data_IF_674152702406
#
_entry.id   IF_674152702406
#
_cell.length_a   1.000
_cell.length_b   1.000
_cell.length_c   1.000
_cell.angle_alpha   90.00
_cell.angle_beta   90.00
_cell.angle_gamma   90.00
#
_symmetry.space_group_name_H-M   'P 1'
#
loop_
_entity.id
_entity.type
_entity.pdbx_description
1 polymer ?
#
# COMPACT_ATOMS: atom_id res chain seq x y z
N UNK A 1 8.17 7.14 17.38
CA UNK A 1 9.84 7.09 18.27
C UNK A 1 10.83 7.03 17.87
N UNK A 2 12.02 7.58 18.04
CA UNK A 2 13.20 6.96 17.34
C UNK A 2 13.84 6.59 18.76
N UNK A 3 14.28 5.18 18.48
CA UNK A 3 15.30 4.64 19.46
C UNK A 3 16.52 4.52 19.15
N UNK A 4 17.42 4.45 19.64
CA UNK A 4 18.92 4.46 20.33
C UNK A 4 19.60 4.17 18.24
N UNK A 5 19.45 3.15 18.54
CA UNK A 5 19.91 2.30 17.21
C UNK A 5 19.34 3.23 16.03
N UNK A 6 18.20 3.59 16.28
CA UNK A 6 17.64 4.25 14.91
C UNK A 6 18.86 5.67 14.62
N UNK A 7 18.75 6.36 15.62
CA UNK A 7 19.69 7.57 15.55
C UNK A 7 21.58 6.84 15.09
N UNK A 8 21.61 6.19 15.38
CA UNK A 8 23.18 5.74 14.96
C UNK A 8 23.50 5.04 14.20
N UNK A 9 22.05 4.08 13.15
CA UNK A 9 22.32 3.38 12.05
C UNK A 9 21.45 3.70 11.44
N UNK A 10 20.44 4.70 11.85
CA UNK A 10 18.95 4.99 10.68
C UNK A 10 18.52 3.42 10.61
N UNK A 11 17.33 3.93 10.05
CA UNK A 11 15.93 3.22 9.89
C UNK A 11 16.63 1.43 8.85
N UNK A 12 16.10 0.74 8.71
CA UNK A 12 16.21 -0.48 7.83
C UNK A 12 15.33 -0.45 7.20
N UNK A 13 16.09 -0.69 5.86
CA UNK A 13 15.81 -0.55 4.51
C UNK A 13 14.19 -1.39 4.49
N UNK A 14 13.50 -0.63 3.86
CA UNK A 14 12.10 -1.36 3.22
C UNK A 14 12.10 -1.92 2.72
N UNK A 15 12.49 -3.33 2.31
CA UNK A 15 12.74 -4.21 1.48
C UNK A 15 11.76 -5.51 1.71
N UNK A 16 11.71 -5.63 2.57
CA UNK A 16 11.26 -7.09 3.01
C UNK A 16 9.65 -6.91 2.84
N UNK A 17 8.92 -8.15 1.77
CA UNK A 17 8.15 -8.06 1.42
C UNK A 17 7.32 -9.62 1.71
N UNK A 18 7.95 -10.29 3.19
CA UNK A 18 7.14 -11.50 3.35
C UNK A 18 7.03 -11.16 5.22
N UNK A 19 5.83 -11.25 5.55
CA UNK A 19 5.85 -10.98 6.80
C UNK A 19 5.87 -12.54 7.61
N UNK A 20 7.24 -12.08 8.88
CA UNK A 20 8.02 -13.37 9.63
C UNK A 20 7.43 -13.31 10.63
N UNK A 21 7.91 -14.45 11.58
CA UNK A 21 6.71 -15.10 12.92
C UNK A 21 6.99 -13.16 13.75
N UNK A 22 8.58 -12.55 13.86
CA UNK A 22 8.23 -11.64 15.11
C UNK A 22 7.32 -10.33 14.16
N UNK A 23 7.02 -10.43 13.12
CA UNK A 23 6.02 -9.06 12.66
C UNK A 23 4.32 -9.68 12.77
N UNK A 24 4.56 -10.71 12.80
CA UNK A 24 3.05 -11.65 13.20
C UNK A 24 2.86 -11.41 14.56
N UNK A 25 3.99 -11.94 15.26
CA UNK A 25 3.59 -11.67 17.24
C UNK A 25 3.55 -10.58 16.98
N UNK A 26 4.04 -9.20 16.69
CA UNK A 26 3.87 -8.19 16.76
C UNK A 26 2.49 -7.24 16.55
N UNK A 27 1.93 -7.75 15.50
CA UNK A 27 0.44 -7.51 15.05
C UNK A 27 0.06 -7.95 16.04
N UNK A 28 -0.76 -9.21 16.42
CA UNK A 28 -1.55 -10.13 17.40
C UNK A 28 -1.19 -9.42 18.52
N UNK A 29 -0.30 -8.90 19.13
CA UNK A 29 0.28 -8.03 20.08
C UNK A 29 -0.32 -6.35 20.08
N UNK A 30 -0.37 -6.11 19.20
CA UNK A 30 -1.31 -4.47 19.31
C UNK A 30 -2.40 -4.80 18.35
N UNK A 31 -3.56 -6.43 17.84
CA UNK A 31 -5.04 -6.10 18.13
C UNK A 31 -4.96 -6.59 19.23
N UNK A 32 -4.52 -7.67 20.29
CA UNK A 32 -5.03 -7.81 21.64
C UNK A 32 -5.16 -6.76 22.42
N UNK A 33 -4.21 -5.66 22.12
CA UNK A 33 -4.33 -4.57 23.36
C UNK A 33 -5.65 -3.84 22.61
N UNK A 34 -6.21 -3.95 21.44
CA UNK A 34 -7.12 -2.73 21.00
C UNK A 34 -8.66 -3.94 20.79
N UNK A 35 -8.28 -5.04 21.40
CA UNK A 35 -9.71 -6.17 21.91
C UNK A 35 -9.92 -5.55 23.93
N UNK A 36 -8.55 -5.91 24.24
CA UNK A 36 -8.50 -5.55 25.92
C UNK A 36 -9.21 -4.21 26.20
N UNK A 37 -9.04 -3.12 25.71
CA UNK A 37 -9.59 -1.69 25.46
C UNK A 37 -10.96 -1.49 24.98
N UNK A 38 -11.70 -2.65 24.07
CA UNK A 38 -13.17 -2.72 24.10
C UNK A 38 -12.99 -2.13 22.87
N UNK A 39 -12.31 -1.41 21.99
CA UNK A 39 -12.32 -0.63 20.45
C UNK A 39 -12.98 -1.19 19.29
N UNK A 40 -13.12 -2.95 19.24
CA UNK A 40 -13.88 -3.51 18.51
C UNK A 40 -15.12 -3.68 18.69
N UNK A 41 -15.35 -3.46 20.33
CA UNK A 41 -16.80 -3.50 20.59
C UNK A 41 -18.26 -2.98 20.18
N UNK A 42 -17.59 -2.35 19.11
CA UNK A 42 -19.23 -1.25 18.19
C UNK A 42 -19.01 -2.55 17.04
N UNK A 43 -18.69 -3.66 16.46
CA UNK A 43 -18.82 -4.41 15.45
C UNK A 43 -18.98 -5.75 16.23
N UNK A 44 -18.49 -5.85 17.53
CA UNK A 44 -18.18 -7.42 18.08
C UNK A 44 -18.65 -7.20 19.61
N UNK A 45 -19.68 -6.80 19.80
CA UNK A 45 -20.20 -6.33 21.35
C UNK A 45 -20.64 -7.69 22.31
N UNK A 46 -19.38 -7.77 23.31
CA UNK A 46 -19.87 -8.49 24.23
C UNK A 46 -20.77 -7.33 25.65
N UNK A 47 -22.06 -8.16 25.96
CA UNK A 47 -23.54 -7.34 26.53
C UNK A 47 -23.34 -8.14 27.69
N UNK A 48 -22.95 -6.80 28.49
CA UNK A 48 -23.89 -7.46 30.06
C UNK A 48 -25.16 -8.13 30.55
N UNK A 49 -25.08 -8.58 31.05
CA UNK A 49 -26.35 -9.33 31.23
C UNK A 49 -27.35 -8.80 32.13
N UNK A 50 -27.06 -7.90 32.91
CA UNK A 50 -27.97 -7.29 33.78
C UNK A 50 -28.54 -6.28 33.17
N UNK A 51 -27.79 -5.52 32.67
CA UNK A 51 -28.09 -4.07 31.85
C UNK A 51 -28.41 -3.76 30.35
N UNK A 52 -27.82 -5.10 29.85
CA UNK A 52 -27.29 -5.27 28.54
C UNK A 52 -26.54 -4.39 27.30
N UNK A 53 -25.62 -3.52 28.49
CA UNK A 53 -24.92 -2.14 27.23
C UNK A 53 -23.76 -3.18 27.13
N UNK A 54 -22.76 -2.59 26.41
CA UNK A 54 -21.32 -2.71 26.07
C UNK A 54 -20.79 -2.91 27.26
N UNK A 55 -19.60 -4.36 27.24
CA UNK A 55 -19.05 -4.44 28.48
C UNK A 55 -17.66 -4.70 28.21
N UNK A 56 -17.48 -4.88 26.64
CA UNK A 56 -16.49 -5.54 26.42
C UNK A 56 -16.55 -6.01 24.62
N UNK A 57 -15.51 -6.68 24.28
CA UNK A 57 -15.19 -7.42 22.81
C UNK A 57 -15.66 -8.49 22.88
N UNK A 58 -16.81 -9.20 22.21
CA UNK A 58 -16.78 -10.63 22.01
C UNK A 58 -15.75 -11.21 20.88
N UNK A 59 -14.69 -12.02 21.18
CA UNK A 59 -13.82 -12.28 20.87
C UNK A 59 -13.93 -13.39 20.17
N UNK A 60 -15.47 -14.27 20.68
CA UNK A 60 -15.70 -15.27 19.34
C UNK A 60 -16.29 -14.72 18.13
N UNK A 61 -17.08 -13.97 18.10
CA UNK A 61 -17.82 -13.04 17.53
C UNK A 61 -16.81 -12.55 16.60
N UNK A 62 -16.04 -11.82 16.87
CA UNK A 62 -14.71 -11.35 16.05
C UNK A 62 -13.85 -12.51 15.33
N UNK A 63 -13.60 -13.76 15.87
CA UNK A 63 -12.90 -14.83 15.37
C UNK A 63 -13.45 -15.12 14.37
N UNK A 64 -14.93 -15.43 14.23
CA UNK A 64 -16.05 -15.45 13.32
C UNK A 64 -16.13 -14.95 12.49
N UNK A 65 -15.83 -13.74 12.83
CA UNK A 65 -16.02 -12.43 11.39
C UNK A 65 -14.99 -12.51 10.60
N UNK A 66 -13.26 -12.70 11.04
CA UNK A 66 -12.34 -12.69 10.56
C UNK A 66 -12.33 -13.81 9.61
N UNK A 67 -12.91 -15.12 9.97
CA UNK A 67 -12.87 -16.35 9.58
C UNK A 67 -14.04 -16.21 8.59
N UNK A 68 -14.83 -15.69 8.01
CA UNK A 68 -15.46 -15.45 7.47
C UNK A 68 -14.93 -14.40 6.07
N UNK A 69 -14.48 -13.66 6.35
CA UNK A 69 -13.57 -12.48 5.37
C UNK A 69 -12.21 -13.35 4.99
N UNK A 70 -11.50 -13.55 5.70
CA UNK A 70 -10.36 -14.00 5.91
C UNK A 70 -10.22 -15.79 5.42
N UNK A 71 -10.67 -16.26 5.08
CA UNK A 71 -10.02 -17.44 4.99
C UNK A 71 -9.12 -18.28 4.84
N UNK A 72 -7.79 -17.54 4.43
CA UNK A 72 -6.87 -17.97 4.14
C UNK A 72 -5.46 -17.73 5.09
N UNK A 73 -6.14 -16.92 6.32
CA UNK A 73 -5.09 -17.25 7.70
C UNK A 73 -4.88 -17.88 8.46
N UNK A 74 -5.42 -19.03 7.96
CA UNK A 74 -4.76 -20.33 8.46
C UNK A 74 -4.84 -20.75 10.29
N UNK A 75 -3.84 -20.85 10.06
CA UNK A 75 -3.23 -21.10 11.86
C UNK A 75 -3.38 -19.80 12.56
N UNK A 76 -2.91 -18.73 12.22
CA UNK A 76 -3.28 -17.43 12.82
C UNK A 76 -4.21 -16.76 13.36
N UNK A 77 -5.46 -17.54 13.18
CA UNK A 77 -6.64 -17.10 14.22
C UNK A 77 -6.42 -17.87 15.76
N UNK A 78 -6.07 -18.83 15.59
CA UNK A 78 -5.97 -19.72 17.14
C UNK A 78 -4.97 -18.36 18.29
N UNK A 79 -3.69 -17.89 17.86
CA UNK A 79 -3.08 -17.13 18.15
C UNK A 79 -3.87 -15.88 18.87
N UNK A 80 -4.91 -15.05 18.03
CA UNK A 80 -5.80 -14.01 18.24
C UNK A 80 -6.59 -14.74 19.65
N UNK A 81 -7.12 -16.08 19.77
CA UNK A 81 -7.88 -16.14 20.77
C UNK A 81 -7.10 -17.12 22.24
N UNK A 82 -6.13 -17.83 21.85
CA UNK A 82 -5.02 -17.80 23.23
C UNK A 82 -4.49 -17.11 23.86
N UNK A 83 -3.85 -17.19 24.98
CA UNK A 83 -3.12 -17.04 25.53
C UNK A 83 -1.55 -17.13 25.73
N UNK A 84 -0.70 -16.06 25.31
CA UNK A 84 0.66 -15.91 24.79
C UNK A 84 1.62 -16.40 25.65
N UNK A 85 0.87 -17.77 26.91
CA UNK A 85 1.59 -18.39 28.19
C UNK A 85 1.77 -19.29 27.45
N UNK A 86 2.98 -19.81 26.60
CA UNK A 86 3.61 -21.27 26.64
C UNK A 86 5.07 -20.91 27.21
N UNK A 87 5.53 -21.59 28.24
CA UNK A 87 6.82 -21.47 28.68
C UNK A 87 7.72 -22.58 27.68
N UNK A 88 6.94 -23.00 26.51
CA UNK A 88 7.45 -23.76 25.94
C UNK A 88 7.02 -23.44 24.63
N UNK A 89 7.84 -21.92 23.65
CA UNK A 89 7.04 -21.69 22.58
C UNK A 89 6.96 -22.53 21.27
N UNK A 90 5.92 -23.20 21.25
CA UNK A 90 5.31 -23.54 19.83
C UNK A 90 5.85 -22.10 18.67
N UNK A 91 7.04 -22.78 18.07
CA UNK A 91 7.72 -22.13 17.08
C UNK A 91 6.60 -22.18 15.80
N UNK A 92 5.61 -21.15 15.47
CA UNK A 92 4.99 -21.31 14.04
C UNK A 92 6.24 -20.82 13.18
N UNK A 93 6.64 -22.08 12.38
CA UNK A 93 6.97 -22.23 11.26
C UNK A 93 6.79 -21.41 10.43
N UNK A 94 7.92 -20.63 9.83
CA UNK A 94 7.35 -19.21 9.09
C UNK A 94 6.71 -20.12 7.71
N UNK A 95 6.27 -20.61 7.34
CA UNK A 95 6.05 -21.43 6.36
C UNK A 95 4.79 -21.27 6.90
N UNK A 96 3.82 -20.93 7.71
CA UNK A 96 1.99 -21.43 7.52
C UNK A 96 1.47 -19.41 7.27
N UNK A 97 2.59 -19.16 7.93
CA UNK A 97 2.03 -16.89 7.52
C UNK A 97 1.94 -16.90 6.06
N UNK A 98 0.73 -16.91 5.75
CA UNK A 98 0.13 -16.31 4.52
C UNK A 98 0.09 -14.95 4.38
N UNK A 99 1.51 -13.83 4.42
CA UNK A 99 1.45 -12.72 3.73
C UNK A 99 -0.12 -11.74 3.94
N UNK A 100 -0.32 -11.85 2.58
CA UNK A 100 -1.78 -11.24 2.22
C UNK A 100 -2.69 -11.14 2.99
N UNK A 101 -3.44 -12.29 4.01
CA UNK A 101 -3.58 -12.57 4.62
C UNK A 101 -4.05 -11.85 5.93
N UNK A 102 -2.54 -11.86 6.47
CA UNK A 102 -2.29 -11.37 7.47
C UNK A 102 -2.28 -9.25 7.50
N UNK A 103 -2.28 -9.38 6.00
CA UNK A 103 -2.00 -7.67 5.29
C UNK A 103 -3.79 -7.68 5.37
N UNK A 104 -4.53 -8.36 4.66
CA UNK A 104 -5.93 -8.03 5.16
C UNK A 104 -6.55 -7.84 6.16
N UNK A 105 -5.71 -8.81 7.33
CA UNK A 105 -6.43 -8.73 8.93
C UNK A 105 -6.36 -7.78 9.18
N UNK A 106 -5.24 -6.91 9.26
CA UNK A 106 -4.33 -5.18 9.44
C UNK A 106 -5.64 -4.50 9.21
N UNK A 107 -5.71 -4.77 7.60
CA UNK A 107 -7.36 -3.50 7.33
C UNK A 107 -8.58 -3.79 7.88
N UNK A 108 -8.99 -4.97 8.26
CA UNK A 108 -9.72 -5.66 8.77
C UNK A 108 -10.22 -4.96 9.92
N UNK A 109 -9.06 -5.16 10.83
CA UNK A 109 -9.29 -4.73 11.77
C UNK A 109 -9.17 -3.19 11.96
N UNK A 110 -8.52 -2.45 11.52
CA UNK A 110 -8.72 -0.91 11.59
C UNK A 110 -9.88 -0.64 11.06
N UNK A 111 -10.33 -0.91 10.18
CA UNK A 111 -11.96 -0.56 9.41
C UNK A 111 -12.67 -0.81 10.92
N UNK A 112 -12.76 -1.78 11.70
CA UNK A 112 -13.87 -2.20 12.50
C UNK A 112 -13.17 -1.92 14.19
N UNK A 113 -12.56 -0.56 14.13
CA UNK A 113 -11.79 -0.15 15.50
C UNK A 113 -12.92 1.03 15.39
N UNK A 114 -13.55 1.42 16.58
CA UNK A 114 -13.92 2.29 16.97
C UNK A 114 -13.55 3.01 18.52
N UNK A 115 -14.10 4.55 18.60
CA UNK A 115 -13.57 5.15 19.77
C UNK A 115 -14.73 4.69 21.04
N UNK A 116 -14.17 4.26 22.34
CA UNK A 116 -15.32 4.00 22.99
C UNK A 116 -15.05 4.68 24.37
N UNK A 117 -15.98 5.23 25.30
CA UNK A 117 -15.98 5.80 26.23
C UNK A 117 -16.95 5.14 27.54
N UNK A 118 -15.81 5.13 28.27
CA UNK A 118 -16.46 4.23 29.77
C UNK A 118 -17.73 5.17 30.49
N UNK A 119 -19.13 4.87 30.53
CA UNK A 119 -20.08 5.19 31.33
C UNK A 119 -20.33 4.44 32.39
N UNK A 120 -20.96 5.19 33.41
CA UNK A 120 -21.34 4.62 34.61
C UNK A 120 -20.45 4.17 35.52
N UNK A 121 -20.68 3.76 36.84
CA UNK A 121 -19.58 2.80 37.42
C UNK A 121 -19.11 1.76 37.25
N UNK A 122 -17.92 1.27 37.62
CA UNK A 122 -17.43 -0.50 37.64
C UNK A 122 -18.92 -1.13 38.65
N UNK A 123 -19.39 -2.16 37.64
CA UNK A 123 -20.11 -3.25 37.73
C UNK A 123 -19.41 -4.12 38.74
N UNK A 124 -19.00 -3.51 39.87
CA UNK A 124 -18.24 -5.25 40.55
C UNK A 124 -18.31 -6.34 40.80
N UNK A 125 -20.27 -6.48 40.37
CA UNK A 125 -20.19 -7.86 40.66
C UNK A 125 -19.96 -9.10 39.16
N UNK A 126 -20.06 -8.37 37.96
CA UNK A 126 -19.23 -8.65 36.81
C UNK A 126 -17.73 -8.31 36.40
N UNK A 127 -17.61 -7.63 37.62
CA UNK A 127 -15.99 -6.88 37.16
C UNK A 127 -15.65 -6.40 35.96
N UNK A 128 -16.57 -5.26 35.47
CA UNK A 128 -16.25 -4.71 34.20
C UNK A 128 -16.67 -3.19 34.25
N UNK A 129 -16.88 -2.45 33.29
CA UNK A 129 -17.15 -1.27 32.62
C UNK A 129 -17.94 -1.44 31.55
N UNK A 130 -19.31 -0.53 31.68
CA UNK A 130 -20.10 -0.34 30.32
C UNK A 130 -19.47 0.85 29.63
N UNK A 131 -19.74 0.61 28.66
CA UNK A 131 -19.20 1.74 27.29
C UNK A 131 -20.13 2.25 25.96
N UNK A 132 -19.91 3.51 25.79
CA UNK A 132 -20.50 4.11 24.45
C UNK A 132 -19.74 4.60 23.31
N UNK A 133 -20.18 4.11 22.48
CA UNK A 133 -19.50 4.12 20.83
C UNK A 133 -19.45 5.97 20.77
N UNK A 134 -17.92 6.38 20.34
CA UNK A 134 -17.83 7.40 20.76
C UNK A 134 -16.48 7.57 19.08
N UNK A 135 -17.13 7.80 17.90
CA UNK A 135 -16.43 7.68 16.79
C UNK A 135 -15.46 8.51 16.54
N UNK A 136 -14.71 9.01 17.45
CA UNK A 136 -13.47 10.41 16.71
C UNK A 136 -11.88 10.02 15.74
N UNK A 137 -12.56 8.70 15.70
CA UNK A 137 -11.06 7.92 14.90
C UNK A 137 -10.06 8.15 15.58
N UNK A 138 -9.72 8.57 16.87
CA UNK A 138 -8.10 8.38 17.92
C UNK A 138 -7.95 7.07 17.78
N UNK A 139 -8.52 5.88 17.88
CA UNK A 139 -8.09 4.70 18.15
C UNK A 139 -7.67 3.94 17.06
N UNK A 140 -8.61 4.16 15.86
CA UNK A 140 -7.98 3.95 14.53
C UNK A 140 -6.57 4.68 14.03
N UNK A 141 -6.13 5.99 14.31
CA UNK A 141 -4.75 6.84 14.24
C UNK A 141 -4.23 6.06 15.25
N UNK A 142 -4.59 5.94 16.42
CA UNK A 142 -2.84 5.04 17.34
C UNK A 142 -2.86 3.30 16.87
N UNK A 143 -3.65 2.28 16.38
CA UNK A 143 -3.87 1.53 15.59
C UNK A 143 -2.85 1.75 14.39
N UNK A 144 -3.09 3.00 13.76
CA UNK A 144 -2.28 2.98 12.39
C UNK A 144 -0.85 3.19 12.65
N UNK A 145 -0.64 4.10 13.61
CA UNK A 145 0.75 4.49 13.98
C UNK A 145 1.32 3.42 14.69
N UNK A 146 0.74 2.04 15.22
CA UNK A 146 1.59 1.42 16.35
C UNK A 146 2.14 0.11 14.41
N UNK A 147 1.12 0.07 13.69
CA UNK A 147 1.02 -1.23 12.60
C UNK A 147 2.22 -0.24 12.01
N UNK A 148 2.37 1.28 12.02
CA UNK A 148 3.11 2.21 10.96
C UNK A 148 4.56 1.65 11.23
N UNK A 149 4.94 1.95 13.05
CA UNK A 149 6.19 2.00 13.55
C UNK A 149 6.58 0.24 13.31
N UNK A 150 5.57 -0.97 13.54
CA UNK A 150 5.96 -2.42 13.48
C UNK A 150 6.51 -2.33 12.17
N UNK A 151 6.34 -1.94 11.12
CA UNK A 151 6.55 -2.15 9.78
C UNK A 151 7.70 -1.36 9.33
N UNK A 152 8.03 -0.52 9.74
CA UNK A 152 9.24 0.44 10.08
C UNK A 152 10.26 -0.58 10.12
N UNK A 153 10.31 -0.45 11.78
CA UNK A 153 11.24 -1.32 12.27
C UNK A 153 11.56 -2.29 12.09
N UNK A 154 10.99 -3.32 11.15
CA UNK A 154 11.15 -4.59 10.67
C UNK A 154 11.58 -4.18 8.67
N UNK A 155 11.80 -3.41 8.44
CA UNK A 155 12.01 -3.16 7.17
C UNK A 155 11.28 -3.77 6.35
N UNK A 156 9.66 -3.98 6.73
CA UNK A 156 8.41 -4.26 5.65
C UNK A 156 7.83 -3.64 4.76
N UNK A 157 7.92 -3.96 3.73
CA UNK A 157 7.67 -2.94 2.51
C UNK A 157 6.26 -2.55 2.22
N UNK A 158 5.47 -2.21 3.59
CA UNK A 158 3.85 -1.61 3.47
C UNK A 158 3.65 -0.75 4.28
N UNK A 159 2.98 -0.16 4.05
CA UNK A 159 2.16 1.17 4.99
C UNK A 159 1.12 1.14 4.89
N UNK A 160 0.00 1.04 6.50
CA UNK A 160 -1.55 1.61 6.47
C UNK A 160 -1.68 2.74 6.17
N UNK A 161 -2.68 2.89 5.32
CA UNK A 161 -2.64 4.45 5.15
C UNK A 161 -3.91 5.13 6.23
N UNK A 162 -3.95 6.30 6.06
CA UNK A 162 -5.27 7.35 7.10
C UNK A 162 -6.45 6.40 6.38
N UNK A 163 -6.74 6.70 4.92
CA UNK A 163 -8.27 5.47 4.38
C UNK A 163 -8.00 4.11 4.95
N UNK A 164 -7.32 3.60 6.03
CA UNK A 164 -7.42 1.97 6.12
C UNK A 164 -7.13 0.62 5.07
N UNK A 165 -6.03 1.14 4.45
CA UNK A 165 -5.42 0.40 3.24
C UNK A 165 -4.09 0.58 3.21
N UNK A 166 -3.70 -1.58 2.95
CA UNK A 166 -2.67 -1.51 2.80
C UNK A 166 -1.98 -0.96 1.52
N UNK A 167 -0.66 0.23 1.56
CA UNK A 167 0.00 0.02 0.21
C UNK A 167 1.67 0.29 0.29
N UNK A 168 2.02 -0.32 -0.82
CA UNK A 168 3.32 -0.50 -0.47
C UNK A 168 4.36 0.56 -0.73
N UNK A 169 5.23 1.00 0.34
CA UNK A 169 6.20 1.74 0.33
C UNK A 169 7.71 1.91 -1.11
N UNK A 170 6.87 3.15 -1.86
CA UNK A 170 8.09 3.35 -2.49
C UNK A 170 8.71 4.09 -1.81
N UNK A 171 10.15 3.50 -2.76
CA UNK A 171 11.60 4.49 -2.23
C UNK A 171 11.39 5.85 -2.14
N UNK A 172 11.73 6.11 -0.72
CA UNK A 172 11.44 7.65 -0.57
C UNK A 172 11.75 8.93 -2.13
N UNK A 173 12.79 8.72 -2.66
CA UNK A 173 13.13 9.99 -3.92
C UNK A 173 12.22 8.81 -4.72
N UNK A 174 11.55 8.22 -4.91
CA UNK A 174 10.90 8.37 -5.77
C UNK A 174 9.26 8.61 -5.42
N UNK A 175 8.35 8.34 -3.74
CA UNK A 175 7.60 8.87 -3.40
C UNK A 175 7.28 10.45 -3.56
N UNK A 176 8.57 10.83 -3.07
CA UNK A 176 8.12 12.60 -3.89
C UNK A 176 8.07 12.80 -5.08
N UNK A 177 8.38 12.22 -5.94
CA UNK A 177 7.72 12.32 -7.21
C UNK A 177 6.39 11.78 -7.55
N UNK A 178 6.09 10.82 -7.66
CA UNK A 178 4.57 10.12 -7.38
C UNK A 178 3.81 10.91 -6.78
N UNK A 179 4.04 11.66 -5.77
CA UNK A 179 2.91 12.38 -5.46
C UNK A 179 3.02 13.80 -6.18
N UNK A 180 3.58 14.07 -7.04
CA UNK A 180 3.15 15.00 -7.76
C UNK A 180 2.36 14.83 -8.91
N UNK A 181 1.11 15.72 -8.69
CA UNK A 181 0.45 15.34 -9.45
C UNK A 181 1.21 16.04 -11.24
N UNK A 182 0.75 14.60 -12.03
CA UNK A 182 0.74 15.16 -13.31
C UNK A 182 -0.32 15.69 -13.74
N UNK A 183 -0.06 16.88 -14.46
CA UNK A 183 -1.18 18.27 -14.92
C UNK A 183 -1.06 18.88 -16.48
N UNK A 184 -1.50 18.06 -17.19
CA UNK A 184 -1.34 18.85 -18.21
C UNK A 184 -3.08 19.10 -18.66
N UNK A 185 -2.66 19.72 -20.11
CA UNK A 185 -3.67 19.71 -20.71
C UNK A 185 -5.11 18.97 -21.34
N UNK A 186 -4.12 17.91 -21.72
CA UNK A 186 -4.58 16.32 -21.56
C UNK A 186 -5.29 15.41 -20.69
N UNK A 187 -6.72 15.67 -20.25
CA UNK A 187 -6.90 14.82 -19.14
C UNK A 187 -7.02 13.00 -19.14
N UNK A 188 -7.11 12.81 -20.55
CA UNK A 188 -6.51 11.12 -20.59
C UNK A 188 -5.20 11.34 -20.10
N UNK A 189 -3.91 12.11 -20.50
CA UNK A 189 -2.65 11.51 -20.04
C UNK A 189 -2.82 11.75 -18.49
N UNK A 190 -3.61 12.93 -17.68
CA UNK A 190 -3.27 12.72 -16.46
C UNK A 190 -3.91 11.75 -15.78
N UNK A 191 -4.90 10.97 -15.81
CA UNK A 191 -6.06 9.76 -15.38
C UNK A 191 -4.98 8.88 -16.26
N UNK A 192 -4.68 8.36 -16.92
CA UNK A 192 -3.22 7.42 -17.07
C UNK A 192 -2.36 7.22 -16.38
N UNK A 193 -1.84 8.40 -15.71
CA UNK A 193 -0.66 8.63 -14.84
C UNK A 193 -1.05 8.56 -13.66
N UNK A 194 -2.32 8.56 -12.97
CA UNK A 194 -2.93 9.08 -11.62
C UNK A 194 -3.25 7.60 -12.07
N UNK A 195 -3.45 6.49 -12.62
CA UNK A 195 -4.28 4.89 -12.71
C UNK A 195 -2.56 4.59 -12.03
N UNK A 196 -1.93 4.33 -13.42
CA UNK A 196 -0.67 4.00 -13.06
C UNK A 196 0.59 4.23 -11.06
N UNK A 197 0.21 5.51 -11.14
CA UNK A 197 1.05 5.41 -9.70
C UNK A 197 -0.08 5.25 -8.60
N UNK A 198 -1.77 5.09 -8.83
CA UNK A 198 -2.07 4.11 -7.61
C UNK A 198 -2.00 2.91 -7.67
N UNK A 199 -1.83 1.91 -8.91
CA UNK A 199 -1.76 0.37 -9.27
C UNK A 199 -0.49 0.12 -8.48
N UNK A 200 0.76 0.93 -9.12
CA UNK A 200 2.24 0.51 -8.70
C UNK A 200 2.41 0.03 -6.91
N UNK A 201 1.51 0.63 -6.43
CA UNK A 201 1.49 1.12 -4.73
C UNK A 201 0.38 -0.30 -4.08
N UNK A 202 -0.27 -0.95 -4.99
CA UNK A 202 -0.55 -2.68 -4.86
C UNK A 202 0.36 -3.53 -4.58
N UNK A 203 0.45 -4.18 -3.39
CA UNK A 203 0.95 -5.36 -3.55
C UNK A 203 1.13 -6.61 -4.25
N UNK A 204 -0.06 -7.00 -5.16
CA UNK A 204 -0.27 -7.50 -6.06
C UNK A 204 0.93 -7.33 -6.98
N UNK A 205 1.61 -8.31 -7.48
CA UNK A 205 2.45 -8.47 -8.59
C UNK A 205 1.59 -8.24 -10.35
N UNK A 206 0.29 -8.88 -10.24
CA UNK A 206 -0.23 -8.14 -11.20
C UNK A 206 -0.79 -6.62 -11.54
N UNK A 207 -1.34 -6.11 -10.26
CA UNK A 207 -1.43 -4.64 -10.31
C UNK A 207 -0.86 -4.21 -10.73
N UNK A 208 0.89 -4.26 -10.25
CA UNK A 208 1.80 -3.40 -10.34
C UNK A 208 2.49 -3.52 -11.91
N UNK A 209 2.17 -4.63 -12.52
CA UNK A 209 1.98 -4.87 -14.03
C UNK A 209 1.21 -4.03 -14.84
N UNK A 210 -0.20 -3.95 -14.01
CA UNK A 210 -1.00 -2.86 -14.93
C UNK A 210 -0.81 -1.73 -14.59
N UNK A 211 0.51 -1.19 -13.68
CA UNK A 211 0.94 0.28 -13.57
C UNK A 211 1.66 0.48 -14.65
N UNK A 212 2.57 -0.65 -14.97
CA UNK A 212 3.51 -0.26 -16.32
C UNK A 212 2.39 -0.16 -17.72
N UNK A 213 1.37 -0.89 -17.82
CA UNK A 213 0.90 -0.81 -18.99
C UNK A 213 -0.06 0.50 -18.96
N UNK A 214 -0.42 0.95 -18.02
CA UNK A 214 -0.96 2.53 -17.98
C UNK A 214 0.03 3.53 -18.27
N UNK A 215 1.38 3.41 -17.65
CA UNK A 215 2.32 4.26 -17.68
C UNK A 215 2.60 4.68 -19.06
N UNK A 216 2.74 3.27 -19.66
CA UNK A 216 3.24 3.32 -21.63
C UNK A 216 2.37 3.55 -22.46
N UNK A 217 1.16 3.64 -22.16
CA UNK A 217 0.11 3.90 -22.39
C UNK A 217 -0.42 5.79 -22.23
N UNK A 218 0.64 6.24 -21.10
CA UNK A 218 0.77 7.66 -21.16
C UNK A 218 1.64 7.84 -22.02
N UNK A 219 3.06 7.49 -22.14
CA UNK A 219 4.25 7.56 -22.92
C UNK A 219 3.52 7.83 -24.63
N UNK A 220 2.96 6.74 -24.82
CA UNK A 220 2.80 6.72 -26.32
C UNK A 220 1.82 8.23 -26.49
N UNK A 221 0.71 8.17 -25.76
CA UNK A 221 -0.09 8.79 -25.50
C UNK A 221 0.68 10.26 -25.89
N UNK A 222 1.66 10.66 -24.76
CA UNK A 222 2.58 11.95 -25.24
C UNK A 222 3.23 11.95 -26.67
N UNK A 223 3.07 10.84 -27.49
CA UNK A 223 3.95 11.17 -28.92
C UNK A 223 3.23 11.57 -29.37
N UNK A 224 1.93 11.44 -29.19
CA UNK A 224 0.58 12.32 -30.17
C UNK A 224 0.16 13.70 -29.62
N UNK A 225 0.96 14.09 -28.46
CA UNK A 225 0.35 15.19 -27.58
C UNK A 225 0.28 16.41 -28.46
N UNK A 226 0.77 16.80 -29.75
CA UNK A 226 0.61 18.25 -30.71
C UNK A 226 -0.45 17.45 -32.09
N UNK A 227 -1.41 18.07 -32.08
CA UNK A 227 -2.16 17.74 -33.65
C UNK A 227 -1.21 19.30 -34.41
N UNK A 228 -1.44 18.53 -35.84
CA UNK A 228 -0.74 19.59 -36.80
C UNK A 228 -2.01 19.69 -38.06
N UNK A 229 -2.80 20.65 -37.69
CA UNK A 229 -3.92 21.02 -38.75
C UNK A 229 -4.66 20.04 -38.17
N UNK A 230 -5.26 20.04 -36.82
CA UNK A 230 -6.10 19.60 -36.38
C UNK A 230 -5.89 17.40 -36.48
N UNK A 231 -4.79 17.21 -37.08
CA UNK A 231 -5.11 15.98 -37.46
C UNK A 231 -3.19 15.22 -36.87
N UNK A 232 -3.18 13.96 -36.40
CA UNK A 232 -2.14 13.16 -35.41
C UNK A 232 -1.00 13.09 -36.71
N UNK A 233 0.40 13.93 -36.52
CA UNK A 233 1.86 13.61 -37.25
C UNK A 233 2.29 13.12 -35.93
N UNK A 234 2.49 11.75 -36.12
CA UNK A 234 3.16 11.36 -34.96
C UNK A 234 4.83 11.44 -34.91
N UNK A 235 5.17 12.04 -35.86
CA UNK A 235 7.38 12.02 -35.98
C UNK A 235 7.47 13.79 -35.82
N UNK A 236 5.78 14.30 -36.46
CA UNK A 236 6.36 15.86 -36.18
C UNK A 236 5.80 16.48 -34.64
N UNK A 237 4.70 15.46 -34.10
CA UNK A 237 4.14 15.50 -32.57
C UNK A 237 5.78 15.52 -31.90
N UNK A 238 6.37 14.17 -32.12
CA UNK A 238 7.28 13.72 -30.94
C UNK A 238 8.63 14.72 -31.43
N UNK A 239 8.92 14.94 -32.72
CA UNK A 239 10.03 16.34 -32.83
C UNK A 239 9.94 17.78 -31.71
N UNK A 240 8.32 18.31 -31.73
CA UNK A 240 7.62 19.19 -30.77
C UNK A 240 8.19 18.67 -29.88
N UNK A 241 7.78 17.77 -29.10
CA UNK A 241 7.78 17.74 -28.14
C UNK A 241 9.38 17.46 -27.25
N UNK A 242 10.27 16.57 -28.52
CA UNK A 242 11.92 16.97 -27.68
C UNK A 242 12.53 18.03 -27.74
N UNK A 243 12.28 18.91 -28.40
CA UNK A 243 12.21 20.45 -28.33
C UNK A 243 11.89 21.18 -27.63
N UNK A 244 10.75 21.08 -27.07
CA UNK A 244 10.42 21.52 -25.99
C UNK A 244 11.41 20.99 -24.65
N UNK A 245 11.22 20.06 -24.39
CA UNK A 245 11.27 19.39 -23.22
C UNK A 245 12.71 19.31 -23.03
N UNK A 246 14.17 19.56 -24.92
CA UNK A 246 15.15 19.81 -24.38
C UNK A 246 15.67 21.24 -24.12
N UNK A 247 14.87 22.39 -24.16
CA UNK A 247 14.87 23.67 -24.41
C UNK A 247 15.69 24.34 -25.39
N UNK A 248 15.85 23.96 -26.37
CA UNK A 248 16.93 23.65 -27.40
C UNK A 248 18.54 23.34 -26.90
N UNK A 249 18.62 22.67 -26.26
CA UNK A 249 19.86 21.86 -26.04
C UNK A 249 20.03 21.25 -27.08
N UNK A 250 20.89 20.73 -27.47
CA UNK A 250 20.91 19.63 -29.19
C UNK A 250 21.11 18.67 -27.89
N UNK A 251 22.70 18.24 -26.98
CA UNK A 251 22.83 16.79 -27.42
C UNK A 251 21.65 16.75 -26.01
N UNK A 252 21.26 17.48 -24.86
CA UNK A 252 20.30 16.66 -24.41
C UNK A 252 18.79 16.38 -25.33
N UNK A 253 18.42 17.11 -26.28
CA UNK A 253 17.88 17.12 -27.29
C UNK A 253 17.70 15.68 -27.79
N UNK A 254 19.42 15.24 -28.08
CA UNK A 254 19.94 13.61 -28.41
C UNK A 254 19.80 12.33 -27.33
N UNK A 255 19.88 12.90 -26.36
CA UNK A 255 19.67 12.03 -25.35
C UNK A 255 17.95 11.88 -25.08
N UNK A 256 17.23 12.37 -25.08
CA UNK A 256 16.04 12.30 -24.78
C UNK A 256 15.41 11.43 -25.90
N UNK A 257 16.19 11.47 -27.11
CA UNK A 257 15.51 10.53 -28.23
C UNK A 257 15.91 9.48 -28.37
N UNK A 258 16.76 9.36 -27.90
CA UNK A 258 17.76 7.91 -27.66
C UNK A 258 16.86 7.05 -26.37
N UNK A 259 16.73 7.87 -25.53
CA UNK A 259 15.86 7.16 -24.24
C UNK A 259 14.06 6.98 -25.12
N UNK A 260 13.44 7.88 -25.38
CA UNK A 260 12.37 8.03 -26.17
C UNK A 260 12.49 6.52 -27.02
N UNK A 261 13.41 6.12 -27.79
CA UNK A 261 13.27 5.23 -28.37
C UNK A 261 13.20 3.85 -28.06
N UNK A 262 14.41 4.15 -26.55
CA UNK A 262 14.77 2.82 -26.28
C UNK A 262 13.60 2.40 -25.32
N UNK A 263 12.43 3.57 -24.85
CA UNK A 263 10.92 3.26 -24.23
C UNK A 263 10.51 2.36 -24.83
N UNK A 264 10.39 3.17 -26.22
CA UNK A 264 9.79 2.65 -27.14
C UNK A 264 9.43 0.91 -27.56
N UNK A 265 11.04 0.44 -27.80
CA UNK A 265 11.29 -0.82 -28.07
C UNK A 265 11.60 -1.63 -26.62
N UNK A 266 11.43 -1.14 -25.29
CA UNK A 266 11.56 -1.73 -24.30
C UNK A 266 9.85 -2.57 -24.31
N UNK A 267 8.53 -1.48 -24.49
CA UNK A 267 7.19 -1.91 -24.70
C UNK A 267 6.86 -2.57 -25.87
N UNK A 268 7.69 -2.38 -26.99
CA UNK A 268 7.39 -4.13 -27.74
C UNK A 268 8.04 -5.17 -27.28
N UNK A 269 9.48 -5.37 -26.79
CA UNK A 269 9.93 -6.33 -26.38
C UNK A 269 9.12 -7.36 -25.10
N UNK A 270 8.46 -6.64 -24.55
CA UNK A 270 8.97 -6.89 -22.88
C UNK A 270 7.21 -7.09 -23.17
N UNK A 271 6.18 -7.96 -21.80
CA UNK A 271 4.97 -7.82 -22.21
C UNK A 271 4.36 -7.20 -20.88
N UNK A 272 4.31 -5.83 -21.51
CA UNK A 272 4.19 -4.70 -20.79
C UNK A 272 2.37 -4.54 -20.94
N UNK A 273 2.15 -4.21 -22.95
CA UNK A 273 1.22 -3.72 -23.25
C UNK A 273 0.72 -5.13 -24.33
N UNK A 274 1.10 -6.15 -24.75
CA UNK A 274 0.77 -7.42 -25.40
C UNK A 274 1.80 -8.36 -25.20
N UNK A 275 0.63 -9.42 -24.75
CA UNK A 275 1.20 -11.34 -24.23
C UNK A 275 1.27 -12.39 -25.62
N UNK A 276 1.81 -11.67 -26.33
CA UNK A 276 2.23 -11.82 -27.73
C UNK A 276 3.38 -12.59 -27.71
N UNK A 277 3.47 -14.23 -28.29
CA UNK A 277 4.40 -15.14 -28.20
C UNK A 277 5.48 -14.97 -28.88
N UNK A 278 6.68 -14.70 -27.84
CA UNK A 278 8.25 -14.31 -28.46
C UNK A 278 8.53 -12.78 -28.01
N UNK A 279 7.45 -11.88 -26.50
CA UNK A 279 7.37 -11.17 -25.76
C UNK A 279 8.23 -11.53 -24.55
N UNK A 280 9.26 -10.60 -23.65
CA UNK A 280 9.65 -11.38 -22.33
C UNK A 280 9.11 -11.01 -21.31
N UNK A 281 9.07 -11.91 -20.63
CA UNK A 281 7.97 -12.12 -19.28
C UNK A 281 8.54 -10.79 -18.06
N UNK A 282 7.97 -10.55 -17.82
CA UNK A 282 8.02 -9.81 -16.45
C UNK A 282 7.64 -10.22 -15.43
N UNK A 283 8.80 -10.97 -14.71
CA UNK A 283 7.82 -11.88 -13.48
C UNK A 283 8.59 -11.28 -11.73
N UNK A 284 9.66 -10.31 -11.69
CA UNK A 284 10.23 -9.58 -10.69
C UNK A 284 9.43 -8.48 -10.46
N UNK A 285 9.48 -7.82 -9.19
CA UNK A 285 9.20 -6.73 -8.41
C UNK A 285 9.92 -6.09 -8.95
N UNK A 286 11.65 -6.05 -8.60
CA UNK A 286 12.09 -5.23 -9.04
C UNK A 286 12.38 -4.78 -10.49
N UNK A 287 12.47 -5.70 -11.28
CA UNK A 287 12.51 -5.33 -12.69
C UNK A 287 11.16 -4.50 -13.48
N UNK A 288 10.28 -4.51 -12.31
CA UNK A 288 8.59 -3.30 -12.10
C UNK A 288 9.40 -2.26 -11.96
N UNK A 289 9.70 -2.21 -10.93
CA UNK A 289 10.11 -0.87 -9.93
C UNK A 289 11.32 -0.37 -11.23
N UNK A 290 12.57 -1.08 -11.80
CA UNK A 290 13.06 -0.10 -12.53
C UNK A 290 12.56 0.26 -13.91
N UNK A 291 11.47 -0.25 -14.38
CA UNK A 291 11.27 0.31 -15.55
C UNK A 291 9.79 1.11 -15.74
N UNK A 292 9.09 0.83 -13.90
CA UNK A 292 8.11 2.31 -13.56
C UNK A 292 8.82 3.45 -13.61
N UNK A 293 9.86 2.89 -12.77
CA UNK A 293 10.85 4.66 -12.19
C UNK A 293 11.34 5.30 -13.72
N UNK A 294 12.02 5.02 -14.44
CA UNK A 294 12.86 5.10 -16.03
C UNK A 294 11.94 5.58 -17.01
N UNK A 295 10.45 5.11 -17.00
CA UNK A 295 9.43 5.46 -17.99
C UNK A 295 8.65 6.66 -17.18
N UNK A 296 7.98 6.61 -15.54
CA UNK A 296 7.95 8.16 -14.80
C UNK A 296 8.81 8.90 -14.79
N UNK A 297 10.05 9.13 -14.71
CA UNK A 297 10.89 9.94 -14.97
C UNK A 297 10.58 10.90 -16.02
N UNK A 298 10.50 10.02 -17.41
CA UNK A 298 10.37 10.62 -18.70
C UNK A 298 9.36 11.56 -18.69
N UNK A 299 8.05 10.93 -18.49
CA UNK A 299 6.75 11.30 -18.01
C UNK A 299 6.83 13.03 -16.86
N UNK A 300 7.07 12.62 -16.34
CA UNK A 300 7.22 13.90 -15.17
C UNK A 300 8.36 14.59 -15.65
N UNK A 301 9.06 14.79 -16.70
CA UNK A 301 10.10 15.76 -17.64
C UNK A 301 9.09 16.33 -18.64
N UNK A 302 8.08 15.49 -19.22
CA UNK A 302 7.31 15.83 -20.03
C UNK A 302 6.48 16.54 -18.84
N UNK A 303 5.78 16.33 -18.45
CA UNK A 303 4.86 17.33 -17.65
C UNK A 303 5.22 18.51 -17.18
N UNK A 304 6.38 18.77 -16.84
CA UNK A 304 6.96 20.16 -16.36
C UNK A 304 6.90 21.08 -17.67
N UNK A 305 7.46 20.47 -18.83
CA UNK A 305 8.23 21.00 -20.12
C UNK A 305 6.91 21.75 -21.02
N UNK A 306 5.69 20.73 -21.09
CA UNK A 306 4.74 20.55 -22.28
C UNK A 306 3.89 21.65 -22.66
N UNK A 307 3.50 22.47 -20.97
CA UNK A 307 2.86 22.99 -20.51
C UNK A 307 3.12 24.60 -20.70
#
# INVERSE_FOLDING_TARGET
>A
MKYFSDKEQGMPPRTLTEINVAIWNGIVLIIKEFIANSSLAASFPERCYDSGEICGCDEAALGDGIKSIIPNLGMGLNRLTEPIVSPFGIDIEAQDINTYAVLDLVEYIHHNIKDVRKIGNYHTFFKHYHYCIDDRGANRKAFQEKIKELFERNGLNYTLTDAGQIERVVPLPLNLIIHRVVNTKDPELNRLVSDATGKIRLPKLEDRKLALDKLWDAFERSKTYFLEDGKVDKKKSVDRVLNKLSGNDTNFRQLLNDECLALTKIGNDYQIRHYEKGTIAIENSDEIDYLFYRMFSYINLFSKCID
#
